data_IF_353765406168
#
_entry.id   IF_353765406168
#
_cell.length_a   1.000
_cell.length_b   1.000
_cell.length_c   1.000
_cell.angle_alpha   90.00
_cell.angle_beta   90.00
_cell.angle_gamma   90.00
#
_symmetry.space_group_name_H-M   'P 1'
#
loop_
_entity.id
_entity.type
_entity.pdbx_description
1 polymer ?
#
# COMPACT_ATOMS: atom_id res chain seq x y z
N UNK A 1 -8.71 24.41 7.95
CA UNK A 1 -9.04 23.46 8.95
C UNK A 1 -10.76 24.28 9.92
N UNK A 2 -12.02 23.63 9.19
CA UNK A 2 -13.01 24.87 10.02
C UNK A 2 -13.37 24.22 10.89
N UNK A 3 -13.79 25.23 12.32
CA UNK A 3 -14.45 25.13 13.71
C UNK A 3 -15.49 25.47 13.48
N UNK A 4 -16.78 24.53 13.66
CA UNK A 4 -18.07 25.47 14.21
C UNK A 4 -18.07 25.91 15.16
N UNK A 5 -18.77 26.84 15.02
CA UNK A 5 -19.67 27.79 16.33
C UNK A 5 -18.44 28.88 16.87
N UNK A 6 -17.31 29.31 16.31
CA UNK A 6 -16.15 30.25 16.25
C UNK A 6 -15.59 31.10 15.12
N UNK A 7 -15.90 30.11 13.53
CA UNK A 7 -15.61 30.93 12.60
C UNK A 7 -17.37 31.63 11.58
N UNK A 8 -16.77 33.00 11.92
CA UNK A 8 -17.94 33.59 10.70
C UNK A 8 -17.11 33.42 9.41
N UNK A 9 -18.29 32.96 8.16
CA UNK A 9 -17.75 33.16 6.57
C UNK A 9 -17.38 34.50 5.98
N UNK A 10 -16.18 34.72 5.71
CA UNK A 10 -15.64 35.86 4.93
C UNK A 10 -15.93 35.72 3.63
N UNK A 11 -17.00 36.83 2.99
CA UNK A 11 -17.35 36.70 1.98
C UNK A 11 -16.62 37.38 0.81
N UNK A 12 -15.41 36.16 0.09
CA UNK A 12 -14.34 36.69 -0.99
C UNK A 12 -15.04 37.13 -2.15
N UNK A 13 -15.31 38.27 -2.65
CA UNK A 13 -15.45 38.76 -4.27
C UNK A 13 -14.31 37.87 -5.14
N UNK A 14 -15.22 37.39 -5.88
CA UNK A 14 -14.60 36.67 -7.14
C UNK A 14 -14.15 38.02 -8.63
N UNK A 15 -12.70 38.30 -8.94
CA UNK A 15 -12.55 39.11 -9.40
C UNK A 15 -12.39 38.48 -10.88
N UNK A 16 -12.52 39.08 -12.03
CA UNK A 16 -12.51 38.56 -12.85
C UNK A 16 -11.11 38.98 -13.75
N UNK A 17 -10.64 37.09 -13.99
CA UNK A 17 -9.22 37.47 -14.80
C UNK A 17 -9.45 37.90 -16.45
N UNK A 18 -8.48 38.54 -16.57
CA UNK A 18 -7.73 39.72 -17.78
C UNK A 18 -7.18 39.10 -18.52
N UNK A 19 -7.54 39.00 -20.17
CA UNK A 19 -6.38 39.54 -21.15
C UNK A 19 -6.20 37.83 -21.21
N UNK A 20 -5.58 37.27 -22.65
CA UNK A 20 -5.46 37.54 -24.39
C UNK A 20 -5.31 36.49 -24.53
N UNK A 21 -5.24 35.95 -25.88
CA UNK A 21 -4.95 36.58 -27.33
C UNK A 21 -4.19 36.38 -28.31
N UNK A 22 -4.44 35.75 -29.06
CA UNK A 22 -3.84 35.68 -30.92
C UNK A 22 -2.66 34.14 -30.06
N UNK A 23 -2.17 33.35 -31.71
CA UNK A 23 -2.58 33.61 -33.14
C UNK A 23 -1.37 32.81 -33.81
N UNK A 24 -1.48 31.99 -34.63
CA UNK A 24 -0.69 31.63 -35.64
C UNK A 24 0.67 31.64 -36.06
N UNK A 25 0.84 30.75 -37.41
CA UNK A 25 1.85 30.59 -38.16
C UNK A 25 3.48 30.33 -37.76
N UNK A 26 4.48 29.14 -38.16
CA UNK A 26 4.65 28.83 -39.20
C UNK A 26 6.26 28.89 -39.65
N UNK A 27 6.47 27.04 -40.65
CA UNK A 27 7.39 27.29 -41.41
C UNK A 27 9.06 26.86 -40.90
N UNK A 28 9.66 26.33 -41.90
CA UNK A 28 10.84 25.79 -41.82
C UNK A 28 11.89 25.22 -40.90
N UNK A 29 12.56 24.21 -41.11
CA UNK A 29 12.94 23.64 -42.47
C UNK A 29 14.97 23.73 -42.30
N UNK A 30 15.50 22.80 -42.39
CA UNK A 30 17.26 22.41 -43.00
C UNK A 30 18.22 21.48 -41.81
N UNK A 31 18.43 20.39 -42.62
CA UNK A 31 19.99 19.64 -42.78
C UNK A 31 20.85 19.21 -41.44
N UNK A 32 21.40 18.18 -41.87
CA UNK A 32 22.73 18.16 -42.35
C UNK A 32 23.58 17.85 -40.64
N UNK A 33 24.49 16.44 -40.76
CA UNK A 33 25.69 16.51 -39.73
C UNK A 33 25.82 15.11 -40.01
N UNK A 34 26.98 14.16 -40.95
CA UNK A 34 27.52 13.16 -40.58
C UNK A 34 28.28 12.84 -39.46
N UNK A 35 28.52 11.62 -39.57
CA UNK A 35 29.85 10.86 -38.61
C UNK A 35 29.53 9.13 -37.87
N UNK A 36 29.83 8.09 -38.40
CA UNK A 36 30.85 7.90 -38.35
C UNK A 36 31.82 7.25 -37.18
N UNK A 37 31.73 5.37 -36.65
CA UNK A 37 32.46 5.00 -36.56
C UNK A 37 33.33 4.85 -34.68
N UNK A 38 32.48 3.06 -34.27
CA UNK A 38 34.12 2.90 -33.76
C UNK A 38 34.00 2.62 -31.90
N UNK A 39 33.93 1.64 -31.84
CA UNK A 39 35.40 1.25 -30.89
C UNK A 39 34.87 1.21 -29.10
N UNK A 40 34.62 0.13 -28.64
CA UNK A 40 35.57 -0.64 -27.37
C UNK A 40 35.85 0.31 -26.61
N UNK A 41 35.69 -0.13 -25.06
CA UNK A 41 36.44 -0.63 -24.07
C UNK A 41 36.90 1.10 -23.26
N UNK A 42 36.66 0.76 -21.54
CA UNK A 42 37.76 2.27 -21.12
C UNK A 42 36.80 2.29 -19.88
N UNK A 43 36.87 1.72 -19.08
CA UNK A 43 36.64 2.32 -17.24
C UNK A 43 37.55 3.50 -16.91
N UNK A 44 37.26 3.98 -16.48
CA UNK A 44 37.23 4.93 -14.97
C UNK A 44 36.30 5.78 -14.30
N UNK A 45 36.48 5.67 -12.92
CA UNK A 45 36.14 5.68 -11.78
C UNK A 45 36.38 7.76 -11.88
N UNK A 46 34.73 7.98 -11.24
CA UNK A 46 34.68 9.15 -10.74
C UNK A 46 33.68 10.05 -10.30
N UNK A 47 32.83 10.53 -9.38
CA UNK A 47 32.18 11.69 -9.13
C UNK A 47 31.01 10.76 -8.03
N UNK A 48 31.78 11.07 -6.99
CA UNK A 48 30.65 11.05 -5.78
C UNK A 48 30.26 12.58 -5.67
N UNK A 49 29.29 12.57 -5.61
CA UNK A 49 27.91 13.63 -5.72
C UNK A 49 26.75 13.32 -5.25
N UNK A 50 26.63 13.54 -3.81
CA UNK A 50 26.00 13.77 -2.72
C UNK A 50 24.60 13.87 -3.26
N UNK A 51 23.22 13.37 -3.43
CA UNK A 51 21.90 13.77 -3.65
C UNK A 51 21.53 13.30 -2.76
N UNK A 52 19.88 13.85 -1.98
CA UNK A 52 19.25 13.47 -1.34
C UNK A 52 18.48 11.76 -1.22
N UNK A 53 18.63 11.60 -0.38
CA UNK A 53 17.48 9.95 -0.39
C UNK A 53 16.53 10.21 -0.71
N UNK A 54 16.41 9.66 -2.14
CA UNK A 54 14.47 9.79 -3.18
C UNK A 54 14.68 7.92 -2.71
N UNK A 55 13.65 8.12 -2.03
CA UNK A 55 12.69 7.21 -1.36
C UNK A 55 12.73 5.85 -2.80
N UNK A 56 13.36 5.40 -3.62
CA UNK A 56 13.19 4.82 -5.23
C UNK A 56 12.35 3.85 -4.66
N UNK A 57 11.13 2.98 -5.38
CA UNK A 57 10.61 1.91 -5.58
C UNK A 57 10.59 0.64 -5.30
N UNK A 58 11.24 -0.28 -4.58
CA UNK A 58 12.11 -1.11 -4.12
C UNK A 58 10.77 -2.45 -4.37
N UNK A 59 10.78 -3.25 -5.22
CA UNK A 59 10.41 -4.40 -5.84
C UNK A 59 10.59 -5.25 -4.72
N UNK A 60 9.00 -6.23 -4.13
CA UNK A 60 9.19 -6.77 -2.84
C UNK A 60 8.88 -8.31 -3.55
N UNK A 61 9.59 -9.79 -3.07
CA UNK A 61 9.57 -10.75 -4.16
C UNK A 61 8.82 -11.73 -2.62
N UNK A 62 7.60 -12.52 -2.88
CA UNK A 62 7.49 -13.67 -2.30
C UNK A 62 8.16 -14.82 -3.64
N UNK A 63 9.16 -15.29 -2.62
CA UNK A 63 9.88 -16.44 -3.39
C UNK A 63 9.15 -17.17 -4.43
N UNK A 64 9.77 -17.03 -5.78
CA UNK A 64 9.64 -17.46 -7.45
C UNK A 64 8.45 -16.41 -7.84
N UNK A 65 9.18 -15.37 -8.31
CA UNK A 65 8.44 -14.57 -9.74
C UNK A 65 7.76 -13.93 -9.46
N UNK A 66 7.24 -13.69 -8.29
CA UNK A 66 6.14 -11.83 -7.95
C UNK A 66 4.45 -12.23 -7.25
N UNK A 67 3.78 -11.35 -6.90
CA UNK A 67 2.84 -11.65 -5.96
C UNK A 67 1.64 -12.43 -6.93
N UNK A 68 1.07 -13.39 -7.03
CA UNK A 68 0.52 -14.36 -7.72
C UNK A 68 -0.98 -14.57 -7.36
N UNK A 69 -1.58 -12.92 -7.37
CA UNK A 69 -2.88 -13.19 -6.61
C UNK A 69 -3.77 -12.65 -7.75
N UNK A 70 -5.02 -13.74 -7.70
CA UNK A 70 -6.36 -13.75 -8.69
C UNK A 70 -5.99 -14.24 -10.09
N UNK A 71 -4.97 -14.50 -10.07
CA UNK A 71 -4.48 -15.49 -11.58
C UNK A 71 -3.88 -14.87 -12.59
N UNK A 72 -3.01 -13.43 -12.02
CA UNK A 72 -1.93 -12.73 -12.37
C UNK A 72 -0.44 -12.62 -11.72
N UNK A 73 0.41 -12.79 -12.09
CA UNK A 73 1.56 -12.13 -11.78
C UNK A 73 1.63 -10.51 -11.62
N UNK A 74 2.13 -10.04 -10.46
CA UNK A 74 2.11 -8.64 -10.36
C UNK A 74 3.38 -8.27 -9.40
N UNK A 75 3.85 -7.41 -9.71
CA UNK A 75 5.56 -6.50 -9.02
C UNK A 75 4.98 -5.49 -7.71
N UNK A 76 4.70 -6.30 -6.31
CA UNK A 76 4.46 -5.25 -5.41
C UNK A 76 5.68 -4.18 -5.23
N UNK A 77 5.52 -2.99 -4.93
CA UNK A 77 6.60 -2.36 -4.22
C UNK A 77 6.22 -1.52 -3.08
N UNK A 78 7.56 -1.49 -2.43
CA UNK A 78 7.56 -0.43 -0.68
C UNK A 78 7.65 0.93 -2.07
N UNK A 79 6.99 2.12 -1.32
CA UNK A 79 6.91 3.21 -2.15
C UNK A 79 6.12 3.51 -2.83
N UNK A 80 5.37 1.77 -3.60
CA UNK A 80 4.60 2.33 -4.72
C UNK A 80 3.16 3.00 -4.61
N UNK A 81 2.84 3.76 -5.56
CA UNK A 81 1.02 4.40 -5.55
C UNK A 81 0.01 3.53 -5.30
N UNK A 82 0.18 2.16 -5.72
CA UNK A 82 -1.02 1.43 -5.93
C UNK A 82 -1.85 1.58 -7.13
N UNK A 83 -2.58 0.93 -6.94
CA UNK A 83 -3.70 1.54 -8.08
C UNK A 83 -3.69 0.03 -8.98
N UNK A 84 -4.35 0.51 -10.75
CA UNK A 84 -4.86 -0.21 -11.70
C UNK A 84 -6.59 -0.59 -11.52
N UNK A 85 -6.60 -1.10 -12.56
CA UNK A 85 -7.87 -1.53 -12.66
C UNK A 85 -8.67 -2.75 -11.97
N UNK A 86 -9.33 -2.23 -10.92
CA UNK A 86 -10.16 -3.61 -9.83
C UNK A 86 -10.69 -4.48 -11.17
N UNK A 87 -10.91 -5.79 -10.63
CA UNK A 87 -11.06 -6.99 -11.54
C UNK A 87 -11.56 -7.96 -10.36
N UNK A 88 -12.75 -8.52 -11.04
CA UNK A 88 -12.80 -10.09 -10.51
C UNK A 88 -12.17 -11.53 -10.52
N UNK A 89 -11.40 -12.18 -9.33
CA UNK A 89 -11.14 -13.26 -9.39
C UNK A 89 -11.60 -14.33 -9.98
N UNK A 90 -10.77 -15.02 -11.06
CA UNK A 90 -11.35 -16.14 -11.76
C UNK A 90 -11.71 -17.08 -10.88
N UNK A 91 -13.06 -17.83 -11.54
CA UNK A 91 -13.36 -18.89 -11.25
C UNK A 91 -12.34 -20.35 -10.96
N UNK A 92 -12.63 -21.15 -10.55
CA UNK A 92 -11.53 -21.78 -9.73
C UNK A 92 -10.33 -21.08 -8.91
N UNK A 93 -10.35 -19.90 -8.46
CA UNK A 93 -9.20 -19.62 -7.93
C UNK A 93 -10.05 -19.63 -6.31
N UNK A 94 -8.76 -19.18 -4.88
CA UNK A 94 -9.27 -19.12 -3.83
C UNK A 94 -10.19 -17.57 -3.92
N UNK A 95 -11.41 -17.67 -3.52
CA UNK A 95 -12.47 -16.09 -3.41
C UNK A 95 -12.63 -16.16 -5.07
N UNK A 96 -13.06 -16.55 -5.67
CA UNK A 96 -13.43 -16.50 -6.85
C UNK A 96 -14.59 -15.61 -6.62
N UNK A 97 -14.63 -14.91 -7.87
CA UNK A 97 -15.62 -13.68 -7.83
C UNK A 97 -15.69 -12.08 -7.30
N UNK A 98 -14.72 -12.20 -6.61
CA UNK A 98 -14.22 -10.63 -5.80
C UNK A 98 -13.35 -10.38 -6.20
N UNK A 99 -13.97 -9.00 -5.99
CA UNK A 99 -13.12 -7.60 -6.47
C UNK A 99 -11.68 -7.75 -5.68
N UNK A 100 -10.95 -7.30 -6.47
CA UNK A 100 -9.14 -7.17 -6.26
C UNK A 100 -8.53 -6.04 -6.83
N UNK A 101 -7.52 -5.38 -6.77
CA UNK A 101 -7.06 -4.23 -6.85
C UNK A 101 -7.85 -2.76 -6.65
N UNK A 102 -7.83 -1.82 -6.83
CA UNK A 102 -8.07 -0.72 -7.26
C UNK A 102 -7.63 0.70 -6.54
N UNK A 103 -7.37 -0.23 -5.09
CA UNK A 103 -6.64 0.94 -3.47
C UNK A 103 -5.61 1.74 -4.14
N UNK A 104 -5.09 2.74 -3.91
CA UNK A 104 -4.21 3.72 -3.88
C UNK A 104 -3.66 3.61 -2.70
N UNK A 105 -2.23 4.42 -2.73
CA UNK A 105 -1.80 5.03 -1.59
C UNK A 105 -2.05 5.87 -0.19
N UNK A 106 -2.84 6.67 -1.10
CA UNK A 106 -3.99 7.36 -0.04
C UNK A 106 -5.43 6.93 0.61
N UNK A 107 -5.75 5.23 0.25
CA UNK A 107 -6.57 4.95 1.35
C UNK A 107 -5.84 3.84 1.95
N UNK A 108 -4.90 3.92 2.25
CA UNK A 108 -3.88 2.62 2.43
C UNK A 108 -4.39 2.59 4.48
N UNK A 109 -4.53 4.05 4.92
CA UNK A 109 -4.99 3.73 6.00
C UNK A 109 -6.19 3.79 7.01
N UNK A 110 -6.46 2.78 7.42
CA UNK A 110 -7.65 2.21 7.90
C UNK A 110 -7.89 3.13 9.11
N UNK A 111 -8.91 2.67 10.47
CA UNK A 111 -9.07 2.60 11.37
C UNK A 111 -8.45 1.89 12.85
N UNK A 112 -8.95 1.67 13.85
CA UNK A 112 -8.51 0.66 14.98
C UNK A 112 -9.92 -0.53 14.54
N UNK A 113 -10.59 -0.22 13.89
CA UNK A 113 -11.99 -1.28 13.73
C UNK A 113 -11.24 -2.28 12.89
N UNK A 114 -11.53 -3.44 13.22
CA UNK A 114 -11.43 -4.76 12.09
C UNK A 114 -12.17 -4.33 10.83
N UNK A 115 -11.62 -4.78 9.79
CA UNK A 115 -12.61 -4.48 8.18
C UNK A 115 -12.59 -2.94 8.03
N UNK A 116 -12.12 -1.63 8.55
CA UNK A 116 -11.66 -0.63 7.88
C UNK A 116 -10.39 -0.70 6.91
N UNK A 117 -10.36 0.50 6.20
CA UNK A 117 -9.55 0.66 4.90
C UNK A 117 -10.34 -0.06 3.77
N UNK A 118 -11.47 0.00 3.77
CA UNK A 118 -12.10 -0.89 2.40
C UNK A 118 -12.70 0.51 1.76
N UNK A 119 -12.49 1.42 2.30
CA UNK A 119 -13.37 2.87 1.07
C UNK A 119 -14.84 2.96 1.53
N UNK A 120 -15.45 3.42 1.60
CA UNK A 120 -17.34 3.82 1.30
C UNK A 120 -18.03 2.63 1.32
N UNK A 121 -17.59 1.81 0.46
CA UNK A 121 -18.41 0.81 -0.07
C UNK A 121 -19.25 -0.32 0.77
N UNK A 122 -18.16 -0.24 1.86
CA UNK A 122 -18.20 -0.97 2.88
C UNK A 122 -18.61 -0.22 4.42
N UNK A 123 -19.42 -1.26 5.04
CA UNK A 123 -20.08 -0.58 6.34
C UNK A 123 -20.10 -2.10 7.54
N UNK A 124 -19.48 -1.12 8.70
CA UNK A 124 -19.70 -2.34 9.93
C UNK A 124 -18.14 -3.55 9.78
N UNK A 125 -18.02 -3.96 11.10
CA UNK A 125 -16.97 -4.92 11.26
C UNK A 125 -16.73 -5.93 10.50
N UNK A 126 -15.12 -6.36 10.67
CA UNK A 126 -15.07 -7.63 9.37
C UNK A 126 -14.80 -7.77 8.52
N UNK A 127 -13.96 -8.75 7.81
CA UNK A 127 -13.48 -8.65 6.61
C UNK A 127 -14.45 -9.83 5.88
N UNK A 128 -15.46 -10.48 6.41
CA UNK A 128 -16.01 -11.44 5.42
C UNK A 128 -16.61 -10.85 4.06
N UNK A 129 -16.10 -11.58 3.40
CA UNK A 129 -16.94 -11.94 1.59
C UNK A 129 -15.96 -10.63 1.13
N UNK A 130 -15.44 -9.46 1.85
CA UNK A 130 -14.90 -8.19 1.03
C UNK A 130 -13.82 -9.10 0.11
N UNK A 131 -14.09 -7.56 -0.85
CA UNK A 131 -12.89 -7.83 -1.81
C UNK A 131 -11.09 -7.35 -1.18
N UNK A 132 -10.57 -7.72 -2.39
CA UNK A 132 -9.30 -7.16 -2.08
C UNK A 132 -8.63 -5.68 -2.57
N UNK A 133 -8.86 -4.48 -2.11
CA UNK A 133 -8.71 -3.51 -2.43
C UNK A 133 -6.69 -3.14 -3.23
N UNK A 134 -6.00 -3.95 -2.20
CA UNK A 134 -4.46 -3.99 -2.26
C UNK A 134 -4.04 -5.00 -2.81
N UNK A 135 -4.83 -5.98 -3.39
CA UNK A 135 -4.45 -7.42 -3.29
C UNK A 135 -4.04 -8.67 -1.91
N UNK A 136 -3.85 -7.87 -1.38
CA UNK A 136 -3.44 -8.53 -0.05
C UNK A 136 -4.56 -8.97 0.98
N UNK A 137 -4.55 -10.40 1.55
CA UNK A 137 -5.61 -10.62 2.10
C UNK A 137 -5.43 -10.34 3.71
N UNK A 138 -6.45 -9.78 4.39
CA UNK A 138 -6.76 -9.11 5.61
C UNK A 138 -6.11 -10.52 6.70
N UNK A 139 -5.38 -9.69 7.79
CA UNK A 139 -4.86 -10.36 8.69
C UNK A 139 -6.03 -11.34 9.70
N UNK A 140 -5.79 -12.67 9.76
CA UNK A 140 -6.41 -13.16 10.56
C UNK A 140 -5.91 -13.06 11.64
N UNK A 141 -6.97 -13.28 13.37
CA UNK A 141 -6.41 -13.63 14.88
C UNK A 141 -6.57 -14.77 15.38
N UNK A 142 -5.39 -15.04 16.02
CA UNK A 142 -4.46 -16.41 16.04
C UNK A 142 -5.22 -17.05 17.88
N UNK A 143 -5.79 -17.94 18.04
CA UNK A 143 -5.27 -18.12 20.05
C UNK A 143 -6.34 -17.88 20.60
N UNK A 144 -6.28 -17.35 21.67
CA UNK A 144 -7.45 -16.51 22.72
C UNK A 144 -8.30 -15.35 22.32
N UNK A 145 -7.72 -14.53 21.24
CA UNK A 145 -9.42 -13.46 20.79
C UNK A 145 -10.24 -13.68 20.65
N UNK A 146 -10.59 -15.27 19.93
CA UNK A 146 -11.61 -16.03 19.65
C UNK A 146 -12.54 -16.64 20.98
N UNK A 147 -11.80 -16.57 21.80
CA UNK A 147 -12.67 -16.81 23.54
C UNK A 147 -13.72 -16.40 23.49
N UNK A 148 -13.98 -14.46 22.65
CA UNK A 148 -15.15 -13.80 22.67
C UNK A 148 -15.67 -14.46 21.70
N UNK A 149 -17.01 -14.29 21.68
CA UNK A 149 -17.97 -14.96 20.87
C UNK A 149 -18.25 -13.52 19.54
N UNK A 150 -17.45 -12.59 19.04
CA UNK A 150 -17.86 -11.95 17.83
C UNK A 150 -16.68 -12.40 16.39
N UNK A 151 -18.09 -13.28 15.78
CA UNK A 151 -18.19 -14.24 15.00
C UNK A 151 -17.17 -13.41 13.32
N UNK A 152 -17.01 -11.64 13.83
CA UNK A 152 -16.28 -10.84 12.58
C UNK A 152 -14.99 -11.07 12.86
N UNK A 153 -14.34 -10.98 13.90
CA UNK A 153 -12.70 -11.44 14.20
C UNK A 153 -12.52 -12.80 14.05
N UNK A 154 -13.25 -13.99 14.19
CA UNK A 154 -12.90 -14.95 13.29
C UNK A 154 -12.91 -15.20 11.89
N UNK A 155 -12.02 -14.45 11.10
CA UNK A 155 -12.01 -14.88 9.61
C UNK A 155 -11.16 -16.16 8.66
N UNK A 156 -10.61 -16.82 10.04
CA UNK A 156 -10.47 -18.62 9.82
C UNK A 156 -10.92 -19.25 8.63
N UNK A 157 -11.98 -19.52 8.46
CA UNK A 157 -12.49 -20.23 8.10
C UNK A 157 -12.14 -19.90 6.32
N UNK A 158 -12.55 -18.72 6.43
CA UNK A 158 -12.12 -18.11 5.01
C UNK A 158 -10.99 -17.45 4.33
N UNK A 159 -10.00 -17.20 5.35
CA UNK A 159 -8.37 -17.22 4.96
C UNK A 159 -7.89 -17.74 5.50
N UNK A 160 -7.69 -19.07 6.03
CA UNK A 160 -6.91 -19.85 6.50
C UNK A 160 -6.89 -19.43 8.06
N UNK A 161 -6.08 -19.89 8.72
CA UNK A 161 -4.79 -19.76 9.84
C UNK A 161 -3.61 -19.03 9.45
N UNK A 162 -3.20 -18.62 10.88
CA UNK A 162 -2.22 -17.89 10.73
C UNK A 162 -0.21 -18.15 10.44
N UNK A 163 -0.61 -19.36 10.11
CA UNK A 163 0.62 -20.64 9.37
C UNK A 163 0.26 -20.39 7.59
N UNK A 164 -0.74 -20.17 7.66
CA UNK A 164 -0.91 -20.78 6.28
C UNK A 164 -0.29 -19.98 5.29
N UNK A 165 0.63 -20.92 4.69
CA UNK A 165 1.56 -20.39 3.42
C UNK A 165 1.26 -20.27 2.11
N UNK A 166 -0.19 -21.06 1.57
CA UNK A 166 -0.78 -20.43 0.58
C UNK A 166 -1.20 -18.78 0.03
N UNK A 167 -1.18 -18.16 1.42
CA UNK A 167 -1.37 -16.72 1.84
C UNK A 167 -0.16 -15.89 1.06
N UNK A 168 -0.52 -15.13 -0.38
CA UNK A 168 0.62 -14.68 -0.99
C UNK A 168 1.15 -13.33 -0.33
N UNK A 169 2.74 -13.69 0.22
CA UNK A 169 3.63 -13.02 0.61
C UNK A 169 3.67 -13.99 1.71
N UNK A 170 3.69 -14.92 2.67
CA UNK A 170 3.81 -15.74 3.15
C UNK A 170 2.47 -16.12 4.47
N UNK A 171 3.26 -16.93 5.60
CA UNK A 171 2.33 -16.57 6.72
C UNK A 171 2.30 -15.02 7.21
N UNK A 172 1.52 -15.43 8.22
CA UNK A 172 1.70 -14.07 8.97
C UNK A 172 2.49 -13.94 9.93
N UNK A 173 3.65 -13.12 9.82
CA UNK A 173 4.62 -12.78 10.79
C UNK A 173 4.44 -11.58 11.70
N UNK A 174 4.93 -11.77 12.81
CA UNK A 174 5.15 -10.27 13.54
C UNK A 174 6.70 -9.99 14.05
N UNK A 175 7.01 -8.18 14.09
CA UNK A 175 7.84 -8.04 14.77
C UNK A 175 7.75 -6.90 15.80
N UNK A 176 8.55 -6.61 16.08
CA UNK A 176 8.55 -5.82 17.77
C UNK A 176 9.57 -4.63 17.85
N UNK A 177 8.77 -3.38 17.88
CA UNK A 177 9.40 -2.36 18.28
C UNK A 177 9.37 -1.68 19.92
N UNK A 178 10.45 -1.49 20.55
CA UNK A 178 10.71 -1.24 22.08
C UNK A 178 11.33 0.19 21.76
N UNK A 179 10.14 0.93 22.65
CA UNK A 179 10.59 2.41 22.82
C UNK A 179 12.00 2.78 24.18
N UNK A 180 13.22 3.47 23.36
CA UNK A 180 14.03 3.80 24.59
C UNK A 180 13.33 3.92 25.32
N UNK A 181 12.40 5.14 25.94
CA UNK A 181 12.37 6.01 27.04
C UNK A 181 10.99 5.71 27.77
N UNK A 182 9.72 4.63 27.41
CA UNK A 182 8.77 4.79 27.46
C UNK A 182 8.56 3.32 27.89
N UNK A 183 9.20 2.08 27.13
CA UNK A 183 8.91 0.60 27.72
C UNK A 183 7.64 0.58 27.15
N UNK A 184 7.41 1.29 25.65
CA UNK A 184 6.12 0.77 25.09
C UNK A 184 6.88 -0.05 24.22
N UNK A 185 5.92 -1.49 23.98
CA UNK A 185 6.32 -2.80 22.94
C UNK A 185 5.26 -1.87 21.90
N UNK A 186 5.20 -1.57 20.82
CA UNK A 186 4.89 -1.74 19.56
C UNK A 186 5.45 -3.21 18.85
N UNK A 187 4.23 -3.99 17.73
CA UNK A 187 4.54 -4.61 17.23
C UNK A 187 3.79 -4.78 15.70
N UNK A 188 4.37 -5.18 14.56
CA UNK A 188 3.59 -5.17 13.36
C UNK A 188 3.01 -6.40 13.35
N UNK A 189 1.87 -6.32 12.58
CA UNK A 189 1.44 -7.95 11.81
C UNK A 189 0.89 -7.69 10.80
N UNK A 190 1.50 -8.78 9.63
CA UNK A 190 0.93 -8.52 8.49
C UNK A 190 1.62 -10.28 7.98
N UNK A 191 1.84 -10.40 6.23
CA UNK A 191 1.87 -11.28 5.76
C UNK A 191 3.98 -11.08 5.93
N UNK A 192 4.68 -12.51 5.75
CA UNK A 192 6.10 -12.50 6.18
C UNK A 192 6.76 -11.60 5.28
N UNK A 193 6.40 -11.34 3.91
CA UNK A 193 7.51 -10.73 3.00
C UNK A 193 7.19 -9.58 3.22
N UNK A 194 5.68 -8.90 3.52
CA UNK A 194 5.33 -7.19 4.05
C UNK A 194 6.31 -6.91 5.28
N UNK A 195 6.34 -7.67 5.80
CA UNK A 195 7.06 -7.82 7.38
C UNK A 195 8.40 -7.33 7.26
N UNK A 196 8.88 -8.32 6.50
CA UNK A 196 10.45 -7.93 5.94
C UNK A 196 10.66 -6.99 5.65
N UNK A 197 9.60 -6.58 4.66
CA UNK A 197 10.25 -4.92 3.73
C UNK A 197 10.01 -3.82 4.33
N UNK A 198 8.97 -3.93 5.62
CA UNK A 198 8.76 -2.92 6.33
C UNK A 198 9.85 -2.79 7.51
N UNK A 199 10.11 -4.04 7.76
CA UNK A 199 11.16 -3.65 8.82
C UNK A 199 12.86 -3.11 8.03
N UNK A 200 13.18 -3.32 6.89
CA UNK A 200 14.02 -2.61 6.24
C UNK A 200 13.68 -1.12 6.52
N UNK A 201 12.80 -0.77 5.85
CA UNK A 201 12.40 0.58 5.98
C UNK A 201 12.03 1.35 7.11
N UNK A 202 12.11 0.87 8.25
CA UNK A 202 11.61 1.39 9.81
C UNK A 202 13.01 1.37 10.37
N UNK A 203 13.85 0.36 9.93
CA UNK A 203 15.03 0.74 10.67
C UNK A 203 15.59 1.98 10.07
N UNK A 204 15.87 2.04 8.88
CA UNK A 204 16.11 3.63 8.25
C UNK A 204 15.29 4.47 8.46
N UNK A 205 14.04 4.68 8.65
CA UNK A 205 13.32 6.30 8.79
C UNK A 205 13.30 6.78 10.44
N UNK A 206 13.20 5.22 11.28
CA UNK A 206 12.99 5.36 12.73
C UNK A 206 14.03 4.44 13.54
N UNK A 207 15.22 4.72 12.70
CA UNK A 207 16.84 4.83 13.58
C UNK A 207 16.62 5.56 14.73
N UNK A 208 17.04 5.04 16.00
CA UNK A 208 17.10 5.59 17.07
C UNK A 208 16.10 6.33 17.59
N UNK A 209 14.66 5.42 17.02
CA UNK A 209 13.87 5.75 18.03
C UNK A 209 12.73 4.53 18.72
N UNK A 210 13.41 3.57 18.45
CA UNK A 210 13.73 2.18 19.36
C UNK A 210 14.71 1.36 20.04
N UNK A 211 14.80 0.91 20.95
CA UNK A 211 15.98 0.68 21.70
C UNK A 211 17.17 -0.62 20.95
N UNK A 212 16.27 -1.61 20.78
CA UNK A 212 16.93 -2.53 19.59
C UNK A 212 16.18 -2.54 18.17
N UNK A 213 17.28 -2.42 17.23
CA UNK A 213 16.94 -2.84 15.92
C UNK A 213 16.53 -3.99 15.44
N UNK A 214 15.11 -4.26 15.46
CA UNK A 214 15.03 -6.01 15.12
C UNK A 214 15.60 -5.99 13.54
N UNK A 215 16.21 -7.10 13.84
CA UNK A 215 17.13 -7.89 12.60
C UNK A 215 15.97 -8.05 11.58
N UNK A 216 16.05 -8.39 10.18
CA UNK A 216 15.61 -8.57 9.04
C UNK A 216 14.57 -9.81 9.40
N UNK A 217 14.97 -10.64 10.40
CA UNK A 217 14.27 -11.51 10.93
C UNK A 217 12.91 -11.60 11.29
N UNK A 218 11.91 -12.13 10.95
CA UNK A 218 10.46 -12.03 11.32
C UNK A 218 10.26 -13.39 12.48
N UNK A 219 9.45 -12.92 13.28
CA UNK A 219 8.78 -13.92 14.26
C UNK A 219 7.76 -14.54 13.48
N UNK A 220 7.31 -16.07 12.99
CA UNK A 220 5.89 -16.34 12.27
C UNK A 220 5.23 -15.97 13.83
N UNK A 221 3.63 -15.46 13.17
CA UNK A 221 2.53 -15.52 14.56
C UNK A 221 2.48 -17.23 14.94
N UNK A 222 2.73 -17.52 16.06
CA UNK A 222 1.91 -18.48 16.44
C UNK A 222 0.27 -18.66 16.92
N UNK A 223 -0.19 -19.93 16.53
CA UNK A 223 -1.82 -19.93 16.43
C UNK A 223 -1.87 -19.74 17.49
N UNK A 224 -1.17 -20.16 18.78
CA UNK A 224 -1.80 -20.04 19.78
C UNK A 224 -1.18 -18.58 20.39
N UNK A 225 -0.29 -17.71 19.99
CA UNK A 225 -0.26 -16.65 20.57
C UNK A 225 -1.07 -15.61 21.59
N UNK A 226 -0.47 -15.74 22.57
CA UNK A 226 -1.70 -14.22 23.56
C UNK A 226 -1.23 -13.27 22.96
N UNK A 227 -0.31 -12.77 22.38
CA UNK A 227 -0.17 -11.44 22.13
C UNK A 227 0.03 -11.39 20.45
N UNK A 228 0.28 -10.54 19.67
CA UNK A 228 -0.74 -9.32 19.62
C UNK A 228 -2.41 -9.88 19.30
N UNK A 229 -3.23 -9.03 20.06
CA UNK A 229 -4.38 -8.96 20.04
C UNK A 229 -5.54 -8.49 19.68
N UNK A 230 -6.86 -8.46 19.12
CA UNK A 230 -7.50 -7.77 18.07
C UNK A 230 -7.57 -6.24 19.02
N UNK A 231 -7.80 -6.35 20.24
CA UNK A 231 -7.80 -4.76 21.22
C UNK A 231 -6.81 -4.58 21.21
N UNK A 232 -5.69 -5.02 21.06
CA UNK A 232 -4.34 -4.14 21.21
C UNK A 232 -4.00 -3.19 20.08
N UNK A 233 -4.97 -3.41 18.70
CA UNK A 233 -4.56 -2.65 17.43
C UNK A 233 -4.75 -1.10 17.36
N UNK A 234 -3.85 -0.18 17.30
CA UNK A 234 -4.01 1.11 17.06
C UNK A 234 -4.00 1.38 16.04
N UNK A 235 -3.85 0.67 14.58
CA UNK A 235 -4.02 1.14 13.44
C UNK A 235 -4.10 0.17 12.01
N UNK A 236 -5.05 -0.08 11.63
CA UNK A 236 -5.20 -0.86 10.81
C UNK A 236 -4.46 -0.43 9.35
N UNK A 237 -4.04 -0.54 8.26
CA UNK A 237 -3.52 -0.50 6.85
C UNK A 237 -3.96 -1.87 5.89
N UNK A 238 -3.93 -1.36 5.13
CA UNK A 238 -4.40 -1.71 3.65
C UNK A 238 -5.18 -2.81 3.66
N UNK A 239 -6.65 -1.99 4.48
CA UNK A 239 -7.59 -3.22 4.29
C UNK A 239 -7.76 -3.81 5.31
N UNK A 240 -7.18 -3.84 6.39
CA UNK A 240 -6.83 -4.78 7.58
C UNK A 240 -5.80 -5.91 7.09
N UNK A 241 -4.78 -5.76 6.33
CA UNK A 241 -4.07 -6.75 5.77
C UNK A 241 -2.49 -6.41 6.36
N UNK A 242 -2.41 -4.86 7.21
CA UNK A 242 -1.54 -5.08 7.83
C UNK A 242 -2.11 -4.08 9.53
N UNK A 243 -1.60 -4.86 10.31
CA UNK A 243 -2.10 -4.03 11.79
C UNK A 243 -0.86 -3.54 12.60
N UNK A 244 -0.82 -2.29 13.07
CA UNK A 244 -0.21 -1.63 14.27
C UNK A 244 -0.52 -1.96 15.78
N UNK A 245 -0.34 -2.41 16.59
CA UNK A 245 -0.44 -2.89 17.59
C UNK A 245 0.26 -2.32 18.79
N UNK A 246 -0.07 -2.03 20.18
CA UNK A 246 0.48 -1.66 21.24
C UNK A 246 0.52 -2.10 22.53
N UNK A 247 1.39 -2.84 22.95
CA UNK A 247 1.64 -4.04 23.89
C UNK A 247 0.52 -2.95 25.20
N UNK A 248 -0.49 -3.83 26.35
CA UNK A 248 -1.05 -2.93 27.05
C UNK A 248 -2.18 -2.52 27.26
N UNK A 249 -2.09 -2.33 25.85
CA UNK A 249 -3.84 -1.14 25.34
C UNK A 249 -4.44 -2.13 24.96
N UNK A 250 -5.88 -1.46 25.67
CA UNK A 250 -7.29 -2.17 25.35
C UNK A 250 -7.99 -1.98 25.02
N UNK A 251 -8.63 -1.61 23.51
CA UNK A 251 -9.67 -0.81 23.11
C UNK A 251 -11.16 -1.82 23.64
N UNK A 252 -11.50 -1.29 24.18
CA UNK A 252 -13.22 -1.79 24.34
C UNK A 252 -14.04 -1.23 23.52
N UNK A 253 -14.26 -1.10 22.71
CA UNK A 253 -14.96 -0.73 21.55
C UNK A 253 -14.42 -2.38 20.88
N UNK A 254 -13.65 -3.11 20.59
CA UNK A 254 -13.23 -3.74 19.67
C UNK A 254 -14.25 -5.00 20.07
N UNK A 255 -15.04 -5.18 21.25
CA UNK A 255 -15.77 -6.81 21.33
C UNK A 255 -17.35 -5.94 21.74
N UNK A 256 -17.33 -4.22 21.15
CA UNK A 256 -18.71 -3.99 21.37
C UNK A 256 -19.72 -3.69 20.35
N UNK A 257 -20.55 -3.46 20.09
CA UNK A 257 -21.03 -3.29 18.87
C UNK A 257 -20.72 -1.87 17.89
N UNK A 258 -20.76 -2.22 17.32
CA UNK A 258 -20.73 -1.12 15.68
C UNK A 258 -21.19 0.13 16.33
N UNK A 259 -20.73 1.38 16.18
CA UNK A 259 -20.62 2.86 16.69
C UNK A 259 -19.85 3.16 17.55
N UNK A 260 -19.47 2.30 18.77
CA UNK A 260 -18.75 2.53 20.04
C UNK A 260 -17.42 3.25 19.74
N UNK A 261 -17.28 4.23 20.14
CA UNK A 261 -16.13 4.94 20.38
C UNK A 261 -15.07 4.21 20.63
N UNK A 262 -13.72 4.30 20.13
CA UNK A 262 -12.79 3.46 20.74
C UNK A 262 -12.06 4.43 21.80
N UNK A 263 -11.15 3.55 22.92
CA UNK A 263 -10.71 3.54 24.14
C UNK A 263 -9.59 4.88 23.41
N UNK A 264 -9.51 5.91 24.38
CA UNK A 264 -7.99 6.62 24.10
C UNK A 264 -6.85 5.95 24.57
N UNK A 265 -5.47 6.58 23.24
CA UNK A 265 -4.51 5.73 23.43
C UNK A 265 -3.79 6.60 25.02
N UNK A 266 -3.12 5.62 25.62
CA UNK A 266 -2.37 6.00 26.68
C UNK A 266 -1.74 7.40 26.57
N UNK A 267 -1.75 8.19 27.44
CA UNK A 267 -0.80 9.41 28.01
C UNK A 267 0.39 9.40 27.80
N UNK A 268 0.82 8.24 27.85
CA UNK A 268 2.42 7.89 28.54
C UNK A 268 3.08 7.55 27.05
N UNK A 269 2.27 7.27 26.23
CA UNK A 269 2.70 6.77 24.84
C UNK A 269 4.07 7.43 24.39
N UNK A 270 5.24 6.64 24.06
CA UNK A 270 6.11 7.48 22.63
C UNK A 270 5.58 8.10 21.26
N UNK A 271 5.12 8.84 21.58
CA UNK A 271 4.50 9.32 20.14
C UNK A 271 5.29 9.50 19.28
N UNK A 272 6.81 9.97 19.61
CA UNK A 272 7.70 9.89 18.37
C UNK A 272 8.14 8.67 17.72
N UNK A 273 7.87 7.44 18.47
CA UNK A 273 8.35 6.09 17.63
C UNK A 273 7.09 6.08 17.17
N UNK A 274 5.89 5.65 17.67
CA UNK A 274 4.46 6.16 17.33
C UNK A 274 3.99 6.37 15.81
N UNK A 275 4.44 7.72 15.73
CA UNK A 275 4.34 8.53 14.23
C UNK A 275 5.45 8.31 13.69
N UNK A 276 6.18 8.40 14.20
CA UNK A 276 7.60 7.58 13.03
C UNK A 276 6.63 6.24 12.09
N UNK A 277 6.77 4.84 13.24
CA UNK A 277 5.95 3.50 12.82
C UNK A 277 5.00 4.17 11.94
N UNK A 278 4.01 4.69 12.06
CA UNK A 278 2.92 4.90 11.39
C UNK A 278 3.11 5.65 9.71
N UNK A 279 3.79 6.68 10.30
CA UNK A 279 4.15 7.52 9.12
C UNK A 279 5.20 6.78 7.77
N UNK A 280 5.76 6.08 8.31
CA UNK A 280 6.98 4.57 7.35
C UNK A 280 5.83 4.29 7.10
N UNK A 281 5.13 2.98 7.94
CA UNK A 281 3.91 2.21 7.22
C UNK A 281 3.04 2.62 6.24
N UNK A 282 2.53 4.02 6.37
CA UNK A 282 1.75 4.15 5.27
C UNK A 282 2.22 4.36 3.76
N UNK A 283 3.50 5.34 3.91
CA UNK A 283 4.00 5.40 2.88
C UNK A 283 5.06 4.04 2.26
N UNK A 284 5.75 3.27 3.10
CA UNK A 284 6.41 2.44 2.63
C UNK A 284 5.90 0.81 2.35
N UNK A 285 4.50 0.41 2.57
CA UNK A 285 3.59 -0.49 2.96
C UNK A 285 3.92 -0.62 1.68
N UNK A 286 4.19 -2.32 1.44
CA UNK A 286 3.97 -2.99 -0.42
C UNK A 286 3.19 -2.96 -1.26
N UNK A 287 2.84 -1.99 -1.99
CA UNK A 287 1.45 -2.03 -3.43
C UNK A 287 1.72 -2.67 -4.42
N UNK A 288 0.76 -3.05 -5.00
CA UNK A 288 1.18 -3.54 -6.19
C UNK A 288 0.76 -2.57 -7.24
N UNK A 289 1.64 -2.62 -8.21
CA UNK A 289 1.75 -0.89 -8.74
C UNK A 289 0.71 -1.29 -9.64
N UNK A 290 -0.38 -0.54 -9.80
CA UNK A 290 -1.34 -0.69 -11.20
C UNK A 290 -0.74 -0.68 -12.29
N UNK A 291 -0.08 -1.44 -13.31
CA UNK A 291 -0.14 -1.60 -14.65
C UNK A 291 -0.52 -0.39 -14.84
N UNK A 292 0.62 0.70 -15.85
CA UNK A 292 -0.18 1.98 -16.48
C UNK A 292 -0.90 1.69 -17.80
N UNK A 293 -1.66 2.22 -17.28
CA UNK A 293 -2.44 2.15 -18.96
C UNK A 293 -1.57 2.06 -20.15
N UNK A 294 -1.47 0.95 -20.63
CA UNK A 294 -0.91 0.88 -21.86
C UNK A 294 -2.00 1.31 -23.02
N UNK A 295 -1.78 2.72 -22.87
CA UNK A 295 -2.62 3.21 -23.88
C UNK A 295 -1.92 2.73 -25.41
N UNK A 296 -2.78 1.76 -25.68
CA UNK A 296 -2.76 1.07 -26.80
C UNK A 296 -2.28 1.77 -27.75
N UNK A 297 -1.11 2.06 -28.61
CA UNK A 297 -1.24 3.04 -29.65
C UNK A 297 -2.20 2.71 -30.61
N UNK A 298 -3.40 3.59 -31.23
CA UNK A 298 -4.09 3.20 -31.70
C UNK A 298 -4.00 2.99 -33.29
N UNK A 299 -4.39 1.81 -33.54
CA UNK A 299 -3.75 1.55 -34.93
C UNK A 299 -4.53 1.94 -35.88
N UNK A 300 -5.58 2.75 -35.59
CA UNK A 300 -6.24 3.99 -36.65
C UNK A 300 -5.18 4.84 -37.37
N UNK A 301 -4.01 4.66 -37.17
CA UNK A 301 -3.07 5.70 -38.18
C UNK A 301 -2.23 4.84 -38.76
N UNK A 302 -2.07 3.57 -38.49
CA UNK A 302 -2.06 2.55 -39.69
C UNK A 302 -2.57 2.37 -40.38
N UNK A 303 -4.18 2.49 -40.06
CA UNK A 303 -4.98 2.29 -40.97
C UNK A 303 -5.29 3.16 -42.60
N UNK A 304 -5.21 4.43 -41.69
CA UNK A 304 -4.57 5.29 -42.68
C UNK A 304 -3.56 5.72 -43.40
N UNK A 305 -2.41 5.42 -43.14
CA UNK A 305 -1.18 5.35 -43.91
C UNK A 305 -1.35 4.08 -44.63
N UNK A 306 -1.55 3.07 -44.66
CA UNK A 306 -2.05 2.09 -45.99
C UNK A 306 -3.06 2.37 -47.05
N UNK A 307 -4.44 3.07 -46.35
CA UNK A 307 -5.17 3.83 -47.18
C UNK A 307 -4.74 4.51 -47.76
N UNK A 308 -3.96 5.49 -47.50
CA UNK A 308 -3.66 6.87 -48.64
C UNK A 308 -2.02 6.26 -49.21
N UNK A 309 -1.27 4.92 -49.04
CA UNK A 309 -0.44 4.43 -49.80
C UNK A 309 -1.22 3.70 -50.77
N UNK A 310 -2.47 2.79 -50.54
CA UNK A 310 -2.96 2.21 -51.55
C UNK A 310 -3.37 3.12 -52.55
N UNK A 311 -4.22 4.14 -52.05
CA UNK A 311 -4.85 5.53 -53.42
C UNK A 311 -3.46 5.98 -54.21
N UNK A 312 -2.60 5.97 -53.29
CA UNK A 312 -1.37 7.06 -54.30
C UNK A 312 -1.06 6.10 -55.34
N UNK A 313 -0.80 4.15 -54.94
CA UNK A 313 -0.30 3.36 -56.10
C UNK A 313 -1.73 3.68 -57.14
N UNK A 314 -2.74 3.79 -56.56
CA UNK A 314 -4.01 3.81 -57.85
C UNK A 314 -4.21 4.68 -58.82
N UNK A 315 -3.16 5.56 -58.62
CA UNK A 315 -3.49 6.93 -59.63
C UNK A 315 -1.98 7.30 -60.04
N UNK A 316 -1.43 6.40 -60.27
CA UNK A 316 0.05 6.47 -61.26
C UNK A 316 -0.54 5.11 -62.39
#
# INVERSE_FOLDING_TARGET
>A
MFIPGISRPASKNLERRKGGGGGGRGGGGGRGGSGRSGGSKGSSSGGKSSSPSSSRSRPISSGSGGFGFGGRSRTASAYGGGGGAPFAIAAGLPFAGRLVGGGTRNQIYGTRTYGSGYGGSYSGRGVGGRGFPFFFWPIVWGGSALLLTDSYLDSRAEYGNVNNSTREGGPLATVTFQSPSTNNTFRIVADNATVISLVSDLSQNCTSKFSTNPAPSTTLLDPNATIPRPEQVIQYYRASSIALTLDQYNNSATYAPDGRLDTPLPSNLDTTLLMCLNDTIGLAAPLINGGMPVWAPSYFNLFAVVWALWALLRFN
#
